data_IF_759182879379
#
_entry.id   IF_759182879379
#
_cell.length_a   1.000
_cell.length_b   1.000
_cell.length_c   1.000
_cell.angle_alpha   90.00
_cell.angle_beta   90.00
_cell.angle_gamma   90.00
#
_symmetry.space_group_name_H-M   'P 1'
#
loop_
_entity.id
_entity.type
_entity.pdbx_description
1 polymer ?
#
# COMPACT_ATOMS: atom_id res chain seq x y z
N UNK A 1 1.16 10.47 -4.01
CA UNK A 1 1.25 9.72 -2.86
C UNK A 1 2.26 9.47 -1.76
N UNK A 2 1.68 9.24 -0.49
CA UNK A 2 2.83 8.89 0.43
C UNK A 2 2.22 7.32 1.26
N UNK A 3 3.00 6.40 0.54
CA UNK A 3 2.50 4.77 0.84
C UNK A 3 3.70 4.65 2.37
N UNK A 4 2.85 4.38 3.51
CA UNK A 4 3.26 3.97 4.94
C UNK A 4 2.80 2.78 5.35
N UNK A 5 4.37 1.96 5.74
CA UNK A 5 4.02 0.54 6.16
C UNK A 5 4.85 0.53 7.21
N UNK A 6 4.33 -0.21 8.23
CA UNK A 6 4.57 -0.68 9.63
C UNK A 6 5.24 -2.21 9.74
N UNK A 7 6.48 -2.31 10.43
CA UNK A 7 6.53 -3.60 9.98
C UNK A 7 6.19 -4.38 11.91
N UNK A 8 6.68 -3.62 12.62
CA UNK A 8 6.24 -3.85 14.19
C UNK A 8 4.47 -3.95 14.73
N UNK A 9 3.94 -3.95 15.98
CA UNK A 9 3.35 -4.34 16.07
C UNK A 9 2.94 -2.52 17.38
N UNK A 10 4.49 -1.58 17.76
CA UNK A 10 4.35 -0.21 18.10
C UNK A 10 3.94 0.75 17.07
N UNK A 11 4.63 0.17 15.82
CA UNK A 11 4.27 1.21 14.76
C UNK A 11 3.51 1.45 14.13
N UNK A 12 2.74 -0.14 13.80
CA UNK A 12 1.44 0.13 13.71
C UNK A 12 0.49 0.53 14.36
N UNK A 13 0.44 0.23 15.68
CA UNK A 13 -0.38 1.06 16.97
C UNK A 13 -0.28 2.77 16.86
N UNK A 14 1.20 3.76 16.46
CA UNK A 14 1.24 5.01 15.95
C UNK A 14 0.52 5.26 14.71
N UNK A 15 0.52 4.03 13.98
CA UNK A 15 0.33 4.78 12.29
C UNK A 15 -1.23 4.69 12.99
N UNK A 16 -2.10 3.83 13.13
CA UNK A 16 -3.54 3.91 13.72
C UNK A 16 -3.76 5.17 14.18
N UNK A 17 -2.83 5.65 15.11
CA UNK A 17 -3.16 6.85 16.04
C UNK A 17 -3.00 8.25 15.00
N UNK A 18 -1.98 8.00 14.22
CA UNK A 18 -2.39 9.09 13.21
C UNK A 18 -3.13 8.79 12.36
N UNK A 19 -3.70 7.80 12.01
CA UNK A 19 -5.33 7.43 10.79
C UNK A 19 -6.27 8.63 11.61
N UNK A 20 -6.38 8.02 12.61
CA UNK A 20 -7.45 7.97 13.23
C UNK A 20 -7.75 9.88 13.87
N UNK A 21 -6.97 10.29 14.30
CA UNK A 21 -6.78 11.69 14.64
C UNK A 21 -6.91 12.53 13.40
N UNK A 22 -5.91 11.86 12.31
CA UNK A 22 -5.64 12.96 10.78
C UNK A 22 -6.22 12.37 9.75
N UNK A 23 -7.91 12.26 9.69
CA UNK A 23 -7.95 11.16 8.67
C UNK A 23 -8.43 12.27 7.31
N UNK A 24 -8.63 13.66 7.26
CA UNK A 24 -8.36 14.35 6.23
C UNK A 24 -7.33 13.93 5.53
N UNK A 25 -5.92 13.51 6.05
CA UNK A 25 -4.67 13.33 5.10
C UNK A 25 -4.77 11.44 4.48
N UNK A 26 -5.48 11.21 5.42
CA UNK A 26 -5.87 9.43 5.15
C UNK A 26 -5.99 9.09 3.62
N UNK A 27 -5.94 8.30 2.57
CA UNK A 27 -6.43 8.71 1.03
C UNK A 27 -7.18 6.95 1.50
N UNK A 28 -6.21 6.38 1.62
CA UNK A 28 -6.86 4.81 2.39
C UNK A 28 -6.20 3.94 3.24
N UNK A 29 -6.60 3.09 4.12
CA UNK A 29 -5.85 2.72 5.20
C UNK A 29 -6.23 0.79 5.11
N UNK A 30 -4.87 0.18 5.90
CA UNK A 30 -4.96 -1.71 5.51
C UNK A 30 -4.07 -2.22 6.65
N UNK A 31 -4.61 -2.19 7.67
CA UNK A 31 -4.09 -2.90 8.75
C UNK A 31 -2.94 -2.13 9.73
N UNK A 32 -1.92 -2.67 8.41
CA UNK A 32 -0.03 -1.97 8.98
C UNK A 32 0.09 -1.32 7.90
N UNK A 33 -0.68 -0.85 6.94
CA UNK A 33 -0.09 -0.02 5.62
C UNK A 33 -1.26 1.52 5.52
N UNK A 34 -1.06 2.65 5.42
CA UNK A 34 -1.89 3.60 5.37
C UNK A 34 -1.25 3.79 3.97
N UNK A 35 -1.62 4.98 2.98
CA UNK A 35 -1.90 5.37 1.45
C UNK A 35 -2.17 6.81 2.67
N UNK A 36 -1.23 8.35 2.74
CA UNK A 36 -1.52 9.36 2.64
C UNK A 36 -1.67 10.35 1.69
N UNK A 37 -1.90 11.71 1.85
CA UNK A 37 -2.46 12.44 0.41
C UNK A 37 -0.69 12.91 0.53
N UNK A 38 -0.50 13.73 -0.62
CA UNK A 38 1.20 14.40 -0.46
C UNK A 38 0.93 15.94 -0.19
N UNK A 39 0.45 15.81 1.17
CA UNK A 39 0.65 17.28 1.86
C UNK A 39 1.84 17.14 2.61
N UNK A 40 2.43 18.17 2.87
CA UNK A 40 3.77 18.63 3.74
C UNK A 40 2.97 17.89 5.42
N UNK A 41 1.83 18.19 5.67
CA UNK A 41 1.50 17.60 7.33
C UNK A 41 1.44 16.45 7.32
N UNK A 42 0.92 15.48 6.45
CA UNK A 42 1.16 13.70 5.65
C UNK A 42 2.59 13.93 5.97
N UNK A 43 3.53 14.19 5.14
CA UNK A 43 4.56 14.10 5.08
C UNK A 43 5.63 14.08 6.54
N UNK A 44 4.91 15.40 7.00
CA UNK A 44 5.57 15.30 8.57
C UNK A 44 5.22 14.16 9.30
N UNK A 45 3.93 13.20 9.33
CA UNK A 45 3.72 12.13 9.82
C UNK A 45 3.98 11.01 9.80
N UNK A 46 4.39 10.83 8.74
CA UNK A 46 5.37 9.53 8.25
C UNK A 46 6.71 9.40 8.47
N UNK A 47 7.42 10.52 8.17
CA UNK A 47 8.71 11.14 8.80
C UNK A 47 8.71 11.03 10.26
N UNK A 48 7.81 11.82 11.24
CA UNK A 48 7.31 11.43 12.66
C UNK A 48 7.34 9.80 13.19
N UNK A 49 6.97 9.30 12.29
CA UNK A 49 6.33 7.90 12.50
C UNK A 49 7.64 6.90 12.30
N UNK A 50 8.88 7.44 11.39
CA UNK A 50 9.95 6.97 10.98
C UNK A 50 10.77 6.73 11.94
N UNK A 51 11.23 8.22 12.52
CA UNK A 51 11.77 8.71 13.47
C UNK A 51 11.73 8.48 14.61
N UNK A 52 10.33 7.86 14.95
CA UNK A 52 10.40 7.02 16.26
C UNK A 52 10.21 5.60 16.33
N UNK A 53 10.11 5.17 15.42
CA UNK A 53 10.29 3.53 15.29
C UNK A 53 11.47 3.26 13.99
N UNK A 54 12.22 3.81 13.54
CA UNK A 54 13.26 3.39 12.80
C UNK A 54 13.13 2.80 11.34
N UNK A 55 13.85 1.41 11.53
CA UNK A 55 13.62 0.57 10.26
C UNK A 55 11.96 -0.12 10.26
N UNK A 56 11.35 -0.10 11.59
CA UNK A 56 9.88 -0.78 11.32
C UNK A 56 8.90 0.03 10.71
N UNK A 57 9.52 1.34 9.58
CA UNK A 57 8.59 2.07 8.80
C UNK A 57 9.28 2.36 7.77
N UNK A 58 8.53 1.94 6.71
CA UNK A 58 8.59 1.95 4.94
C UNK A 58 7.69 3.58 4.87
N UNK A 59 8.54 4.22 3.97
CA UNK A 59 8.01 5.19 3.74
C UNK A 59 8.30 5.53 2.20
N UNK A 60 7.37 5.11 1.15
CA UNK A 60 7.32 5.48 -0.14
C UNK A 60 6.74 6.72 -0.93
N UNK A 61 6.87 6.85 -1.74
CA UNK A 61 6.35 8.09 -2.98
C UNK A 61 5.94 7.17 -4.01
N UNK A 62 4.34 6.97 -4.17
CA UNK A 62 3.96 6.13 -5.09
C UNK A 62 2.69 6.87 -5.62
N UNK A 63 2.53 6.73 -7.25
CA UNK A 63 1.51 6.68 -8.16
C UNK A 63 0.98 5.57 -8.82
N UNK A 64 -0.54 5.92 -8.63
CA UNK A 64 -1.42 4.94 -9.04
C UNK A 64 -0.59 4.28 -10.79
N UNK A 65 -1.24 3.20 -10.59
CA UNK A 65 -0.76 2.17 -12.09
C UNK A 65 -1.72 2.16 -12.86
N UNK A 66 -1.11 2.96 -14.05
CA UNK A 66 -1.68 2.46 -15.41
C UNK A 66 -1.46 1.61 -15.92
N UNK A 67 -1.92 0.34 -16.06
CA UNK A 67 -2.00 -1.09 -16.92
C UNK A 67 -1.74 -0.62 -18.31
N UNK A 68 -2.44 0.29 -18.99
CA UNK A 68 -2.60 0.58 -20.14
C UNK A 68 -1.35 1.45 -20.84
N UNK A 69 -0.83 1.95 -19.93
CA UNK A 69 0.56 2.89 -20.13
C UNK A 69 1.74 1.81 -19.72
N UNK A 70 1.70 1.28 -18.40
CA UNK A 70 3.30 0.32 -17.67
C UNK A 70 2.90 -0.59 -18.13
N UNK A 71 2.37 -1.94 -19.56
CA UNK A 71 2.70 -3.24 -19.01
C UNK A 71 1.92 -3.02 -21.13
N UNK A 72 2.25 -4.58 -21.88
CA UNK A 72 1.84 -4.80 -23.14
C UNK A 72 0.84 -5.36 -22.74
N UNK A 73 -0.11 -4.65 -23.66
CA UNK A 73 -1.36 -5.39 -23.66
C UNK A 73 -1.76 -7.32 -24.09
N UNK A 74 -0.43 -7.61 -24.23
CA UNK A 74 -0.43 -9.21 -23.97
C UNK A 74 -0.85 -9.76 -22.71
N UNK A 75 0.24 -9.12 -21.58
CA UNK A 75 0.08 -9.14 -20.45
C UNK A 75 -1.69 -8.96 -19.92
N UNK A 76 -2.10 -7.69 -20.29
CA UNK A 76 -3.50 -7.62 -19.99
C UNK A 76 -4.48 -8.90 -20.41
N UNK A 77 -4.49 -9.03 -21.30
CA UNK A 77 -5.21 -10.14 -22.04
C UNK A 77 -4.84 -11.95 -21.42
N UNK A 78 -3.42 -11.57 -21.10
CA UNK A 78 -3.26 -12.92 -20.33
C UNK A 78 -3.68 -12.85 -19.02
N UNK A 79 -3.83 -11.86 -18.23
CA UNK A 79 -4.45 -11.70 -17.03
C UNK A 79 -5.89 -12.02 -17.34
N UNK A 80 -7.03 -11.65 -18.44
CA UNK A 80 -8.50 -11.77 -17.95
C UNK A 80 -8.67 -13.06 -18.32
N UNK A 81 -7.68 -13.88 -19.52
CA UNK A 81 -7.38 -15.11 -19.95
C UNK A 81 -7.94 -16.16 -18.55
N UNK A 82 -6.74 -15.70 -17.82
CA UNK A 82 -6.38 -16.35 -16.75
C UNK A 82 -7.58 -16.54 -15.47
N UNK A 83 -8.30 -15.87 -15.53
CA UNK A 83 -9.23 -15.24 -14.10
C UNK A 83 -10.48 -16.04 -15.22
N UNK A 84 -11.13 -15.83 -16.73
CA UNK A 84 -12.32 -16.68 -17.34
C UNK A 84 -11.82 -17.59 -17.40
N UNK A 85 -10.70 -19.05 -17.39
CA UNK A 85 -10.86 -20.24 -17.54
C UNK A 85 -11.75 -20.74 -16.61
N UNK A 86 -12.47 -21.30 -17.62
CA UNK A 86 -13.43 -22.15 -16.95
C UNK A 86 -12.96 -23.85 -15.90
N UNK A 87 -11.50 -24.05 -15.73
CA UNK A 87 -10.73 -25.02 -14.76
C UNK A 87 -10.16 -24.06 -14.26
N UNK A 88 -9.70 -24.34 -12.77
CA UNK A 88 -8.84 -23.67 -12.12
C UNK A 88 -7.67 -24.88 -11.99
N UNK A 89 -6.43 -24.05 -11.95
CA UNK A 89 -5.28 -24.87 -11.91
C UNK A 89 -5.68 -26.31 -10.79
N UNK A 90 -4.87 -27.57 -11.28
CA UNK A 90 -5.01 -28.74 -10.70
C UNK A 90 -4.18 -28.12 -9.47
N UNK A 91 -4.67 -28.25 -8.15
CA UNK A 91 -3.43 -27.78 -7.33
C UNK A 91 -2.29 -29.19 -7.19
N UNK A 92 -0.91 -28.59 -6.97
CA UNK A 92 -0.10 -29.45 -6.89
C UNK A 92 -0.32 -30.62 -6.04
N UNK A 93 -0.30 -32.16 -6.46
CA UNK A 93 -0.44 -32.80 -5.34
C UNK A 93 0.58 -32.88 -4.43
N UNK A 94 0.27 -32.79 -2.98
CA UNK A 94 0.90 -33.04 -1.92
C UNK A 94 0.63 -34.88 -1.72
#
# INVERSE_FOLDING_TARGET
MLLVVTYSRAARGSLRNVCRTHEETVVRQFGRVALLRETAFAAFQALRLREKHGGDVQVERTEPFNEFEAVDEEVRTAARAYEERDSPSLPYAV
#
